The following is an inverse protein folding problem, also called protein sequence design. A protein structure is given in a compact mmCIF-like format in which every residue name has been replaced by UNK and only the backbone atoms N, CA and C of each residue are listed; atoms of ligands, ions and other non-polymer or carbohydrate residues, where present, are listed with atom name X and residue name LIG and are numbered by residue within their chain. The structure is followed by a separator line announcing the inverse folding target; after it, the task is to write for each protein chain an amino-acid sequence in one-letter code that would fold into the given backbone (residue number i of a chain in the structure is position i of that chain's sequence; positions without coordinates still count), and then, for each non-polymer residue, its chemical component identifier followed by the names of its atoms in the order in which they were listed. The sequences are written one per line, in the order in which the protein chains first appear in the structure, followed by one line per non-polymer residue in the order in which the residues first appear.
data_IF_708664398979
#
_entry.id   IF_708664398979
#
_cell.length_a   1.000
_cell.length_b   1.000
_cell.length_c   1.000
_cell.angle_alpha   90.00
_cell.angle_beta   90.00
_cell.angle_gamma   90.00
#
_symmetry.space_group_name_H-M   'P 1'
#
loop_
_entity.id
_entity.type
_entity.pdbx_description
1 polymer ?
#
# COMPACT_ATOMS: atom_id res chain seq x y z
N UNK A 1 45.10 14.23 -26.64
CA UNK A 1 43.83 14.16 -27.44
C UNK A 1 43.34 12.78 -27.70
N UNK A 2 42.27 12.87 -26.94
CA UNK A 2 41.18 11.69 -27.06
C UNK A 2 39.85 11.84 -26.36
N UNK A 3 38.96 12.57 -27.00
CA UNK A 3 37.08 13.42 -26.80
C UNK A 3 36.58 12.19 -26.01
N UNK A 4 35.85 12.47 -25.07
CA UNK A 4 35.03 11.75 -24.50
C UNK A 4 33.28 12.13 -24.96
N UNK A 5 33.03 11.73 -26.28
CA UNK A 5 31.74 12.23 -26.69
C UNK A 5 30.49 11.34 -25.69
N UNK A 6 30.26 13.31 -25.25
CA UNK A 6 28.87 13.04 -24.31
C UNK A 6 27.48 12.35 -24.80
N UNK A 7 27.21 11.53 -24.51
CA UNK A 7 25.79 10.78 -25.44
C UNK A 7 24.47 11.34 -24.70
N UNK A 8 24.01 12.17 -25.60
CA UNK A 8 22.95 13.18 -25.63
C UNK A 8 22.01 12.36 -24.56
N UNK A 9 21.20 12.91 -23.72
CA UNK A 9 20.20 12.74 -22.46
C UNK A 9 18.80 13.11 -23.35
N UNK A 10 18.16 12.43 -23.48
CA UNK A 10 16.45 12.53 -24.10
C UNK A 10 16.15 13.04 -22.46
N UNK A 11 16.05 14.50 -22.44
CA UNK A 11 15.22 14.98 -21.38
C UNK A 11 13.84 14.28 -22.08
N UNK A 12 13.55 13.84 -21.92
CA UNK A 12 11.43 13.82 -21.46
C UNK A 12 10.97 15.27 -20.57
N UNK A 13 11.03 16.44 -21.84
CA UNK A 13 10.24 17.39 -20.84
C UNK A 13 9.03 17.23 -21.06
N UNK A 14 8.22 17.11 -19.85
CA UNK A 14 6.68 17.50 -20.22
C UNK A 14 6.59 18.94 -20.04
N UNK A 15 5.92 19.32 -21.13
CA UNK A 15 6.31 20.85 -21.62
C UNK A 15 4.80 21.34 -20.56
N UNK A 16 5.50 22.35 -19.79
CA UNK A 16 4.85 23.24 -18.95
C UNK A 16 3.68 23.50 -19.17
N UNK A 17 2.18 22.62 -19.57
CA UNK A 17 1.16 23.44 -19.16
C UNK A 17 0.70 23.32 -17.59
N UNK A 18 0.57 24.66 -16.85
CA UNK A 18 0.52 25.31 -15.43
C UNK A 18 -0.96 24.30 -15.07
N UNK A 19 -0.90 23.81 -14.39
CA UNK A 19 -2.55 22.77 -14.09
C UNK A 19 -2.78 23.88 -13.48
N UNK A 20 -3.96 24.32 -14.49
CA UNK A 20 -5.28 24.85 -13.57
C UNK A 20 -6.17 24.21 -12.50
N UNK A 21 -5.89 24.46 -11.33
CA UNK A 21 -6.92 23.88 -10.24
C UNK A 21 -8.23 23.32 -11.31
N UNK A 22 -8.02 21.77 -11.11
CA UNK A 22 -9.07 21.34 -12.15
C UNK A 22 -10.71 21.56 -12.30
N UNK A 23 -10.46 22.49 -13.44
CA UNK A 23 -11.87 23.03 -13.78
C UNK A 23 -12.13 21.56 -15.00
N UNK A 24 -12.91 21.18 -14.48
CA UNK A 24 -13.54 19.86 -15.19
C UNK A 24 -14.46 20.34 -16.71
N UNK A 25 -14.03 21.17 -17.56
CA UNK A 25 -15.32 21.13 -18.90
C UNK A 25 -15.29 19.98 -19.14
N UNK A 26 -16.71 19.86 -18.80
CA UNK A 26 -17.00 18.17 -19.58
C UNK A 26 -16.68 17.60 -20.14
N UNK A 27 -16.71 15.93 -19.55
CA UNK A 27 -15.69 14.67 -20.12
C UNK A 27 -16.28 14.83 -22.15
N UNK A 28 -15.36 14.90 -22.56
CA UNK A 28 -15.22 14.79 -23.82
C UNK A 28 -15.93 13.63 -23.94
N UNK A 29 -17.27 13.46 -25.01
CA UNK A 29 -18.16 11.87 -24.84
C UNK A 29 -17.42 10.94 -25.66
N UNK A 30 -16.76 10.01 -24.85
CA UNK A 30 -16.40 8.73 -25.33
C UNK A 30 -17.58 7.77 -25.69
N UNK A 31 -17.59 7.15 -27.18
CA UNK A 31 -18.33 6.66 -27.59
C UNK A 31 -18.77 5.50 -26.45
N UNK A 32 -20.14 5.66 -25.89
CA UNK A 32 -20.59 4.76 -25.34
C UNK A 32 -20.73 3.36 -26.28
N UNK A 33 -20.30 1.89 -25.19
CA UNK A 33 -20.94 1.03 -25.51
C UNK A 33 -21.25 0.79 -27.19
N UNK A 34 -21.35 0.95 -28.34
CA UNK A 34 -22.39 0.53 -29.34
C UNK A 34 -22.28 -1.10 -29.55
N UNK A 35 -23.41 -1.23 -28.66
CA UNK A 35 -23.57 -2.94 -29.17
C UNK A 35 -22.48 -3.91 -28.48
N UNK A 36 -22.65 -4.95 -27.10
CA UNK A 36 -22.11 -5.83 -26.64
C UNK A 36 -21.28 -6.80 -28.13
N UNK A 37 -20.38 -6.84 -28.24
CA UNK A 37 -20.04 -8.29 -28.83
C UNK A 37 -19.94 -9.02 -26.97
N UNK A 38 -20.91 -10.04 -27.96
CA UNK A 38 -21.10 -11.37 -27.62
C UNK A 38 -20.22 -12.26 -26.92
N UNK A 39 -19.84 -11.50 -25.05
CA UNK A 39 -18.99 -12.84 -24.26
C UNK A 39 -20.18 -13.69 -24.05
N UNK A 40 -20.86 -14.27 -24.58
CA UNK A 40 -21.34 -15.61 -24.75
C UNK A 40 -21.04 -16.00 -22.48
N UNK A 41 -21.77 -16.50 -21.84
CA UNK A 41 -21.61 -17.35 -20.62
C UNK A 41 -21.73 -18.29 -21.41
N UNK A 42 -21.10 -19.24 -21.56
CA UNK A 42 -21.05 -20.77 -21.39
C UNK A 42 -20.75 -21.19 -20.73
N UNK A 43 -21.71 -21.92 -20.24
CA UNK A 43 -21.89 -22.77 -18.91
C UNK A 43 -20.72 -23.53 -18.77
N UNK A 44 -19.60 -23.86 -18.84
CA UNK A 44 -18.33 -24.61 -18.85
C UNK A 44 -17.37 -23.83 -17.33
N UNK A 45 -17.45 -24.58 -16.07
CA UNK A 45 -16.82 -24.35 -15.27
C UNK A 45 -15.50 -24.44 -14.86
N UNK A 46 -14.28 -23.70 -15.90
CA UNK A 46 -13.31 -23.11 -15.87
C UNK A 46 -12.97 -22.09 -16.22
N UNK A 47 -13.25 -21.29 -15.20
CA UNK A 47 -13.30 -19.65 -15.60
C UNK A 47 -12.20 -19.23 -15.98
N UNK A 48 -12.69 -18.70 -17.29
CA UNK A 48 -11.34 -17.31 -17.82
C UNK A 48 -11.02 -16.45 -17.17
N UNK A 49 -9.86 -16.48 -17.15
CA UNK A 49 -9.08 -15.29 -16.29
C UNK A 49 -9.82 -14.02 -17.01
N UNK A 50 -9.74 -12.98 -16.55
CA UNK A 50 -9.99 -11.54 -16.75
C UNK A 50 -9.01 -11.50 -17.67
N UNK A 51 -9.37 -9.99 -18.88
CA UNK A 51 -7.88 -9.58 -19.60
C UNK A 51 -6.92 -8.65 -18.54
N UNK A 52 -7.68 -8.12 -17.54
CA UNK A 52 -6.25 -7.56 -16.77
C UNK A 52 -5.58 -8.39 -16.58
N UNK A 53 -6.23 -9.97 -15.87
CA UNK A 53 -5.29 -10.72 -15.50
C UNK A 53 -4.19 -11.38 -16.60
N UNK A 54 -4.33 -11.57 -17.33
CA UNK A 54 -3.66 -11.83 -18.63
C UNK A 54 -3.01 -10.46 -19.32
N UNK A 55 -3.06 -9.73 -18.91
CA UNK A 55 -2.03 -8.28 -19.09
C UNK A 55 -0.97 -8.25 -18.23
N UNK A 56 -1.21 -8.25 -16.73
CA UNK A 56 -0.87 -8.39 -15.44
C UNK A 56 0.34 -9.79 -15.51
N UNK A 57 -0.11 -10.60 -15.97
CA UNK A 57 0.93 -11.77 -15.74
C UNK A 57 1.93 -11.76 -16.83
N UNK A 58 1.19 -10.96 -18.34
CA UNK A 58 2.20 -10.70 -19.64
C UNK A 58 3.18 -9.36 -19.32
N UNK A 59 2.81 -8.59 -18.62
CA UNK A 59 3.88 -7.42 -18.16
C UNK A 59 4.94 -7.95 -17.28
N UNK A 60 4.50 -9.06 -16.10
CA UNK A 60 5.33 -9.28 -15.33
C UNK A 60 5.91 -10.42 -15.90
N UNK A 61 5.73 -11.21 -16.65
CA UNK A 61 6.75 -11.82 -18.04
C UNK A 61 7.89 -10.94 -18.43
N UNK A 62 7.45 -10.31 -19.39
CA UNK A 62 8.03 -9.58 -20.17
C UNK A 62 9.01 -8.91 -19.29
N UNK A 63 8.71 -8.60 -17.92
CA UNK A 63 9.61 -7.25 -17.31
C UNK A 63 10.90 -8.58 -16.70
N UNK A 64 10.35 -9.61 -16.22
CA UNK A 64 11.31 -11.24 -15.91
C UNK A 64 12.46 -11.46 -17.07
N UNK A 65 11.82 -11.36 -18.10
CA UNK A 65 12.58 -11.74 -19.52
C UNK A 65 13.75 -10.50 -19.47
N UNK A 66 13.26 -9.18 -19.54
CA UNK A 66 13.94 -7.64 -20.29
C UNK A 66 14.52 -8.04 -18.51
N UNK A 67 14.37 -7.92 -18.15
CA UNK A 67 15.77 -7.95 -16.12
C UNK A 67 16.84 -9.51 -16.87
N UNK A 68 16.44 -10.46 -17.21
CA UNK A 68 17.52 -11.41 -17.54
C UNK A 68 18.67 -10.96 -18.21
N UNK A 69 17.63 -9.96 -19.20
CA UNK A 69 18.22 -9.61 -20.59
C UNK A 69 19.26 -8.24 -20.73
N UNK A 70 18.75 -7.79 -19.32
CA UNK A 70 19.80 -6.28 -19.37
C UNK A 70 19.14 -5.19 -20.02
N UNK A 71 17.61 -5.66 -20.46
CA UNK A 71 16.86 -4.39 -20.82
C UNK A 71 16.04 -3.87 -19.60
N UNK A 72 15.95 -3.71 -18.48
CA UNK A 72 15.18 -3.33 -17.77
C UNK A 72 15.85 -1.61 -17.44
N UNK A 73 16.52 -1.28 -17.91
CA UNK A 73 16.48 -0.25 -18.22
C UNK A 73 15.48 1.00 -18.71
N UNK A 74 14.74 0.42 -19.55
CA UNK A 74 13.47 0.69 -20.36
C UNK A 74 12.17 0.57 -19.52
N UNK A 75 11.98 0.19 -18.20
CA UNK A 75 11.04 -0.44 -17.46
C UNK A 75 10.68 0.68 -16.15
N UNK A 76 9.58 1.34 -16.35
CA UNK A 76 8.96 1.89 -14.92
C UNK A 76 8.59 1.04 -14.16
N UNK A 77 8.67 1.11 -13.17
CA UNK A 77 8.10 0.19 -12.00
C UNK A 77 7.06 1.25 -11.34
N UNK A 78 5.57 0.61 -10.99
CA UNK A 78 4.16 1.38 -10.77
C UNK A 78 4.64 0.69 -9.06
N UNK A 79 4.57 2.08 -8.11
CA UNK A 79 4.16 0.60 -6.55
C UNK A 79 3.44 1.73 -5.61
N UNK A 80 2.97 0.55 -5.30
CA UNK A 80 1.87 1.43 -3.81
C UNK A 80 2.93 1.14 -2.40
N UNK A 81 1.98 1.27 -1.34
CA UNK A 81 2.99 1.48 0.08
C UNK A 81 3.09 -0.01 0.38
N UNK A 82 4.08 -0.19 1.23
CA UNK A 82 4.17 -1.17 1.69
C UNK A 82 3.08 -1.96 2.50
N UNK A 83 2.63 -1.92 2.86
CA UNK A 83 1.28 -2.34 3.72
C UNK A 83 0.37 -3.13 2.78
N UNK A 84 0.37 -3.05 1.36
CA UNK A 84 0.02 -3.69 0.30
C UNK A 84 -1.69 -3.51 0.60
N UNK A 85 -2.18 -2.69 0.70
CA UNK A 85 -3.88 -2.83 0.94
C UNK A 85 -4.28 -2.38 -0.43
N UNK A 86 -5.45 -2.32 -0.77
CA UNK A 86 -6.78 -2.38 -2.01
C UNK A 86 -5.86 -0.81 -2.73
N UNK A 87 -5.98 0.06 -2.10
CA UNK A 87 -5.67 1.61 -2.59
C UNK A 87 -4.63 0.93 -3.61
N UNK A 88 -3.26 0.58 -2.42
CA UNK A 88 -2.09 0.70 -2.64
C UNK A 88 -1.94 -0.47 -4.15
N UNK A 89 -2.51 -1.41 -4.36
CA UNK A 89 -2.56 -2.58 -5.00
C UNK A 89 -3.09 -1.80 -6.85
N UNK A 90 -4.11 -1.63 -6.22
CA UNK A 90 -5.35 -1.44 -7.48
C UNK A 90 -4.66 0.07 -8.14
N UNK A 91 -4.34 0.95 -7.16
CA UNK A 91 -3.67 2.16 -8.09
C UNK A 91 -2.58 1.96 -8.65
N UNK A 92 -1.50 1.01 -8.32
CA UNK A 92 -0.20 0.61 -8.98
C UNK A 92 -0.83 -0.35 -10.38
N UNK A 93 -1.41 -1.13 -10.52
CA UNK A 93 -1.79 -2.03 -11.30
C UNK A 93 -2.35 -1.06 -12.55
N UNK A 94 -3.44 0.44 -12.52
CA UNK A 94 -4.10 0.95 -12.68
C UNK A 94 -3.31 1.72 -13.52
N UNK A 95 -2.19 2.64 -12.92
CA UNK A 95 -1.25 3.28 -13.51
C UNK A 95 -0.30 2.92 -14.51
N UNK A 96 0.17 1.56 -14.23
CA UNK A 96 1.17 0.76 -15.00
C UNK A 96 0.58 0.55 -16.24
N UNK A 97 -1.17 0.36 -16.20
CA UNK A 97 -1.51 -0.50 -17.30
C UNK A 97 -2.22 1.32 -18.03
N UNK A 98 -2.00 2.62 -17.56
CA UNK A 98 -2.14 3.86 -18.29
C UNK A 98 -1.15 3.60 -18.94
N UNK A 99 0.20 3.94 -18.28
CA UNK A 99 1.62 4.40 -18.67
C UNK A 99 1.75 2.81 -20.41
N UNK A 100 1.81 1.59 -19.67
CA UNK A 100 1.85 0.86 -21.30
C UNK A 100 0.65 0.96 -22.11
N UNK A 101 -0.69 1.49 -22.00
CA UNK A 101 -1.22 1.86 -23.27
C UNK A 101 -1.87 3.18 -23.56
N UNK A 102 -0.98 4.54 -23.27
CA UNK A 102 -1.21 5.57 -23.24
C UNK A 102 -1.08 6.05 -25.08
N UNK A 103 -2.13 6.35 -25.75
CA UNK A 103 -1.60 6.56 -26.83
C UNK A 103 -0.72 7.67 -27.65
N UNK A 104 0.14 7.30 -28.69
CA UNK A 104 1.16 8.21 -28.92
C UNK A 104 2.09 8.16 -28.31
N UNK A 105 2.72 7.86 -26.69
CA UNK A 105 3.39 7.66 -25.80
C UNK A 105 3.73 6.22 -24.82
N UNK A 106 3.14 5.16 -25.88
CA UNK A 106 3.33 3.85 -24.40
C UNK A 106 4.69 3.56 -24.19
N UNK A 107 4.61 3.55 -22.68
CA UNK A 107 5.79 3.21 -21.94
C UNK A 107 6.06 1.93 -21.53
N UNK A 108 7.10 0.92 -21.33
CA UNK A 108 6.94 -0.08 -20.83
C UNK A 108 7.00 -0.02 -19.08
N UNK A 109 5.75 -0.42 -18.84
CA UNK A 109 5.43 -0.11 -17.13
C UNK A 109 5.08 -1.51 -16.38
N UNK A 110 5.18 -2.07 -15.56
CA UNK A 110 5.09 -3.32 -14.35
C UNK A 110 4.81 -2.74 -12.77
N UNK A 111 3.57 -3.32 -12.49
CA UNK A 111 3.29 -2.69 -11.13
C UNK A 111 3.80 -3.64 -10.21
N UNK A 112 4.31 -3.08 -9.38
CA UNK A 112 4.75 -3.71 -8.54
C UNK A 112 4.44 -3.76 -7.13
N UNK A 113 3.76 -5.07 -6.32
CA UNK A 113 2.91 -4.83 -4.88
C UNK A 113 4.46 -5.12 -4.07
N UNK A 114 4.31 -4.21 -2.78
CA UNK A 114 5.63 -4.30 -2.00
C UNK A 114 5.44 -5.25 -0.49
N UNK A 115 4.89 -6.39 -1.23
CA UNK A 115 4.06 -7.69 -0.08
C UNK A 115 4.31 -8.87 -1.01
N UNK A 116 4.86 -9.32 0.08
CA UNK A 116 5.10 -11.70 -0.73
C UNK A 116 3.98 -11.70 -0.99
N UNK A 117 3.77 -12.80 -2.10
CA UNK A 117 2.58 -13.04 -2.04
C UNK A 117 1.12 -14.09 -1.82
N UNK A 118 1.53 -14.59 -0.76
CA UNK A 118 0.55 -15.23 0.43
C UNK A 118 0.42 -13.87 1.20
N UNK A 119 0.97 -12.61 1.55
CA UNK A 119 1.00 -11.42 2.30
C UNK A 119 -0.55 -10.92 1.95
N UNK A 120 -0.56 -10.78 0.38
CA UNK A 120 -2.14 -10.42 -0.46
C UNK A 120 -3.21 -10.96 0.47
N UNK A 121 -3.95 -12.33 0.65
CA UNK A 121 -4.78 -12.92 1.23
C UNK A 121 -4.64 -12.68 2.70
N UNK A 122 -3.56 -12.04 3.49
CA UNK A 122 -4.11 -11.70 4.50
C UNK A 122 -4.73 -10.57 5.03
N UNK A 123 -5.01 -9.92 4.09
CA UNK A 123 -6.08 -9.11 3.80
C UNK A 123 -7.14 -9.78 3.18
N UNK A 124 -7.93 -10.17 3.48
CA UNK A 124 -9.39 -10.72 3.10
C UNK A 124 -10.44 -9.62 2.49
N UNK A 125 -10.10 -8.33 2.24
CA UNK A 125 -10.90 -7.56 0.79
C UNK A 125 -10.03 -7.73 -0.02
N UNK A 126 -8.59 -7.65 -0.44
CA UNK A 126 -7.82 -7.87 -1.13
C UNK A 126 -8.71 -9.13 -1.70
N UNK A 127 -8.17 -10.15 -1.33
CA UNK A 127 -8.48 -11.92 -1.72
C UNK A 127 -9.97 -11.51 -2.65
N UNK A 128 -10.67 -10.89 -1.74
CA UNK A 128 -12.00 -10.63 -2.21
C UNK A 128 -12.03 -9.94 -3.57
N UNK A 129 -11.73 -8.65 -3.51
CA UNK A 129 -11.84 -7.78 -4.71
C UNK A 129 -11.38 -8.48 -5.83
N UNK A 130 -9.77 -8.87 -6.05
CA UNK A 130 -9.15 -9.87 -7.25
C UNK A 130 -10.14 -10.80 -7.85
N UNK A 131 -11.27 -12.12 -6.56
CA UNK A 131 -11.60 -13.14 -6.79
C UNK A 131 -13.28 -12.66 -7.48
N UNK A 132 -13.48 -11.53 -7.06
CA UNK A 132 -14.81 -10.66 -8.01
C UNK A 132 -14.64 -9.99 -9.37
N UNK A 133 -13.25 -9.65 -9.35
CA UNK A 133 -12.47 -8.88 -10.98
C UNK A 133 -12.15 -9.96 -11.64
N UNK A 134 -11.92 -10.90 -11.42
CA UNK A 134 -11.42 -12.37 -12.02
C UNK A 134 -10.58 -12.44 -12.37
N UNK A 135 -9.22 -12.09 -11.56
CA UNK A 135 -7.98 -12.21 -11.18
C UNK A 135 -7.62 -13.55 -11.05
N UNK A 136 -6.34 -13.90 -11.38
CA UNK A 136 -5.70 -15.39 -10.99
C UNK A 136 -5.54 -15.83 -9.44
N UNK A 137 -6.69 -17.21 -9.01
CA UNK A 137 -6.19 -17.41 -7.81
C UNK A 137 -5.06 -17.77 -7.55
N UNK A 138 -3.84 -17.51 -6.28
CA UNK A 138 -2.93 -17.48 -6.07
C UNK A 138 -1.91 -16.54 -6.45
N UNK A 139 -2.35 -15.65 -6.97
CA UNK A 139 -2.31 -14.34 -7.32
C UNK A 139 -0.88 -14.11 -8.37
N UNK A 140 -0.47 -15.05 -8.85
CA UNK A 140 0.39 -15.53 -10.05
C UNK A 140 0.86 -14.82 -11.07
N UNK A 141 -0.02 -13.99 -11.78
CA UNK A 141 -0.61 -12.67 -12.94
C UNK A 141 0.15 -11.42 -11.84
N UNK A 142 0.62 -11.05 -10.90
CA UNK A 142 0.62 -10.28 -10.27
C UNK A 142 1.82 -10.30 -9.90
N UNK A 143 2.75 -9.07 -9.83
CA UNK A 143 4.04 -9.15 -9.55
C UNK A 143 4.36 -8.92 -8.25
N UNK A 144 5.27 -9.28 -7.38
CA UNK A 144 5.47 -9.48 -5.93
C UNK A 144 7.05 -9.31 -5.61
N UNK A 145 7.25 -9.03 -4.13
CA UNK A 145 8.65 -8.99 -3.96
C UNK A 145 9.27 -10.53 -4.01
N UNK A 146 8.66 -11.36 -4.07
CA UNK A 146 9.36 -12.97 -4.09
C UNK A 146 9.60 -13.52 -5.58
N UNK A 147 9.08 -12.79 -6.32
CA UNK A 147 9.42 -12.96 -7.71
C UNK A 147 10.60 -12.47 -8.24
N UNK A 148 10.98 -11.38 -7.42
CA UNK A 148 12.35 -10.66 -8.26
C UNK A 148 13.65 -11.66 -7.38
N UNK A 149 14.80 -11.57 -8.18
CA UNK A 149 15.89 -12.45 -7.87
C UNK A 149 16.75 -11.80 -6.76
N UNK A 150 15.97 -10.89 -6.20
CA UNK A 150 16.39 -9.97 -5.19
C UNK A 150 15.92 -10.29 -3.51
N UNK A 151 16.51 -10.14 -2.45
CA UNK A 151 16.09 -10.11 -1.69
C UNK A 151 15.52 -8.87 -1.08
N UNK A 152 14.71 -8.29 0.01
CA UNK A 152 14.09 -6.98 0.18
C UNK A 152 15.72 -5.98 0.28
N UNK A 153 16.50 -6.45 1.62
CA UNK A 153 17.99 -5.66 1.40
C UNK A 153 18.64 -4.87 0.52
N UNK A 154 18.51 -5.71 -0.99
CA UNK A 154 19.22 -5.76 -2.34
C UNK A 154 18.44 -4.82 -3.37
N UNK A 155 17.11 -5.08 -3.18
CA UNK A 155 16.54 -3.91 -4.06
C UNK A 155 17.00 -2.78 -4.45
N UNK A 156 17.90 -2.18 -3.75
CA UNK A 156 19.01 -1.05 -4.66
C UNK A 156 19.26 -1.47 -5.79
N UNK A 157 20.09 -2.76 -6.11
CA UNK A 157 20.40 -3.43 -7.55
C UNK A 157 19.36 -3.35 -8.27
N UNK A 158 18.51 -3.85 -8.13
CA UNK A 158 16.70 -3.43 -9.19
C UNK A 158 16.72 -1.85 -9.26
N UNK A 159 16.51 -1.15 -8.26
CA UNK A 159 16.93 0.41 -9.02
C UNK A 159 17.63 0.66 -9.38
N UNK A 160 18.81 0.22 -9.79
CA UNK A 160 19.83 0.39 -10.73
C UNK A 160 19.31 0.34 -12.59
N UNK A 161 18.96 -0.56 -12.54
CA UNK A 161 18.76 -1.19 -13.49
C UNK A 161 17.82 -1.33 -14.14
N UNK A 162 16.57 -0.51 -13.67
CA UNK A 162 14.98 0.08 -14.25
C UNK A 162 15.28 1.57 -14.70
N UNK A 163 14.33 2.08 -15.23
CA UNK A 163 14.17 3.44 -15.69
C UNK A 163 14.03 4.32 -14.24
N UNK A 164 13.24 4.03 -13.44
CA UNK A 164 12.85 4.38 -12.19
C UNK A 164 11.23 3.95 -11.80
N UNK A 165 10.97 4.61 -10.80
CA UNK A 165 9.93 4.41 -10.22
C UNK A 165 8.69 5.23 -10.05
N UNK A 166 7.01 5.13 -10.51
CA UNK A 166 6.00 5.27 -9.93
C UNK A 166 5.83 5.07 -8.70
N UNK A 167 5.11 6.39 -7.98
CA UNK A 167 4.47 6.36 -6.71
C UNK A 167 3.47 6.18 -6.35
N UNK A 168 2.48 5.43 -6.03
CA UNK A 168 1.22 5.68 -6.03
C UNK A 168 0.41 5.30 -4.42
N UNK A 169 -0.26 6.05 -3.95
CA UNK A 169 -0.66 5.98 -2.48
C UNK A 169 0.26 6.27 -1.25
N UNK A 170 1.16 7.25 -2.10
CA UNK A 170 2.55 7.03 -0.78
C UNK A 170 3.68 8.03 -1.51
N UNK A 171 4.11 9.50 -0.94
CA UNK A 171 5.04 10.06 -1.40
C UNK A 171 6.55 10.31 -0.76
N UNK A 172 6.81 9.01 -0.07
CA UNK A 172 8.07 8.65 -0.41
C UNK A 172 8.71 7.26 -0.05
N UNK A 173 9.56 6.44 -1.43
CA UNK A 173 9.87 5.64 -1.14
C UNK A 173 10.45 5.09 -0.07
N UNK A 174 10.35 3.76 -0.04
CA UNK A 174 11.45 3.19 1.16
C UNK A 174 13.19 3.33 0.75
N UNK A 175 13.64 2.68 2.17
CA UNK A 175 15.00 3.17 2.20
C UNK A 175 15.67 2.34 1.16
N UNK A 176 15.07 0.96 0.79
CA UNK A 176 15.89 0.40 -0.51
C UNK A 176 15.81 0.77 -1.71
N UNK A 177 14.88 1.86 -1.58
CA UNK A 177 14.65 2.41 -3.60
C UNK A 177 15.02 3.93 -3.27
N UNK A 178 15.81 4.59 -2.34
CA UNK A 178 16.05 5.87 -1.78
C UNK A 178 16.97 6.20 -3.08
N UNK A 179 17.89 5.94 -3.84
CA UNK A 179 18.76 6.19 -4.61
C UNK A 179 18.07 5.88 -5.99
N UNK A 180 16.73 5.65 -6.38
CA UNK A 180 16.18 4.66 -7.63
C UNK A 180 15.67 6.13 -8.02
N UNK A 181 15.58 6.73 -9.23
CA UNK A 181 14.76 7.74 -9.75
C UNK A 181 13.41 7.89 -9.58
N UNK A 182 12.87 8.70 -9.19
CA UNK A 182 11.42 8.96 -8.72
C UNK A 182 10.67 9.53 -9.93
N UNK A 183 9.74 8.96 -10.76
CA UNK A 183 9.54 9.29 -12.18
C UNK A 183 8.24 10.55 -11.94
N UNK A 184 7.57 9.86 -10.87
CA UNK A 184 6.12 10.15 -10.71
C UNK A 184 5.34 10.17 -9.31
N UNK A 185 4.58 10.57 -8.97
CA UNK A 185 3.81 10.45 -7.72
C UNK A 185 2.39 10.65 -7.86
N UNK A 186 0.95 9.52 -7.56
CA UNK A 186 0.34 10.36 -6.83
C UNK A 186 -0.08 9.73 -6.24
N UNK A 187 -0.73 10.62 -4.70
CA UNK A 187 -0.73 10.66 -3.15
C UNK A 187 -2.35 11.13 -2.73
N UNK A 188 -2.79 10.72 -1.45
CA UNK A 188 -3.39 11.61 -0.98
C UNK A 188 -3.41 12.14 0.55
N UNK A 189 -2.11 11.32 0.83
CA UNK A 189 -1.56 11.33 2.18
C UNK A 189 -0.65 12.93 2.54
N UNK A 190 -0.38 13.24 3.65
CA UNK A 190 0.34 14.20 3.82
C UNK A 190 1.68 14.24 2.89
N UNK A 191 2.07 15.27 2.34
CA UNK A 191 3.11 15.63 1.80
C UNK A 191 4.48 15.79 2.28
N UNK A 192 5.04 14.91 1.98
CA UNK A 192 6.76 15.11 3.02
C UNK A 192 7.47 16.24 2.51
N UNK A 193 7.23 16.37 1.43
CA UNK A 193 7.83 17.56 0.53
C UNK A 193 8.95 17.22 -0.30
N UNK A 194 9.64 16.12 -0.41
CA UNK A 194 10.43 15.08 -1.07
C UNK A 194 10.26 14.85 -2.65
N UNK A 195 11.09 14.49 -3.60
CA UNK A 195 11.41 14.24 -4.90
C UNK A 195 9.97 15.21 -5.60
N UNK A 196 10.34 16.88 -5.40
CA UNK A 196 9.59 17.72 -5.96
C UNK A 196 9.92 18.09 -7.60
N UNK A 197 10.77 16.88 -8.38
CA UNK A 197 10.88 16.71 -9.56
C UNK A 197 10.28 15.81 -10.05
N UNK A 198 9.60 15.15 -9.78
CA UNK A 198 8.50 13.99 -9.88
C UNK A 198 7.35 14.64 -10.98
N UNK A 199 7.28 13.96 -12.12
CA UNK A 199 6.43 14.36 -12.93
C UNK A 199 5.36 13.33 -13.27
N UNK A 200 4.41 12.86 -13.50
CA UNK A 200 3.50 13.78 -12.37
C UNK A 200 3.52 13.92 -11.23
N UNK A 201 2.76 15.08 -10.36
CA UNK A 201 3.31 15.23 -9.29
C UNK A 201 2.21 15.36 -7.99
N UNK A 202 1.18 14.80 -8.16
CA UNK A 202 0.10 14.54 -7.60
C UNK A 202 -0.69 14.72 -6.19
N UNK A 203 -0.35 15.11 -5.46
CA UNK A 203 -0.85 15.33 -4.29
C UNK A 203 -2.22 16.37 -3.76
N UNK A 204 -3.47 15.36 -2.93
CA UNK A 204 -4.65 16.31 -2.99
C UNK A 204 -5.27 15.38 -2.50
N UNK A 205 -5.96 15.93 -1.61
CA UNK A 205 -6.76 15.53 -0.32
C UNK A 205 -7.87 14.81 -1.48
N UNK A 206 -8.13 13.44 -1.15
CA UNK A 206 -9.25 12.27 -1.61
C UNK A 206 -9.39 10.99 -0.67
N UNK A 207 -10.83 10.56 -0.65
CA UNK A 207 -11.13 9.54 -0.03
C UNK A 207 -10.27 8.24 -0.08
N UNK A 208 -9.77 8.10 -1.90
CA UNK A 208 -9.11 7.36 -2.16
C UNK A 208 -8.28 7.55 -3.07
N UNK A 209 -6.67 7.46 -3.48
CA UNK A 209 -5.93 7.38 -4.12
C UNK A 209 -6.63 6.72 -5.81
N UNK A 210 -6.74 5.78 -5.69
CA UNK A 210 -7.50 4.93 -7.06
C UNK A 210 -8.78 6.15 -7.52
N UNK A 211 -9.22 7.03 -6.97
CA UNK A 211 -9.80 8.00 -7.43
C UNK A 211 -9.07 9.61 -8.39
N UNK A 212 -8.09 9.45 -7.80
CA UNK A 212 -6.88 10.36 -8.21
C UNK A 212 -6.41 9.48 -9.41
N UNK A 213 -6.04 8.40 -9.82
CA UNK A 213 -5.48 7.70 -10.72
C UNK A 213 -6.43 7.65 -11.52
N UNK A 214 -7.75 7.62 -11.28
CA UNK A 214 -9.45 7.51 -12.30
C UNK A 214 -9.22 8.77 -13.12
N UNK A 215 -8.97 10.08 -12.37
CA UNK A 215 -8.83 11.17 -12.92
C UNK A 215 -7.69 11.09 -13.85
N UNK A 216 -6.26 10.56 -13.71
CA UNK A 216 -4.98 10.72 -14.70
C UNK A 216 -5.57 9.57 -16.22
N UNK A 217 -6.32 8.82 -15.52
CA UNK A 217 -6.12 7.44 -16.85
C UNK A 217 -7.51 8.08 -17.93
N UNK A 218 -8.18 8.80 -17.06
CA UNK A 218 -9.42 8.96 -18.07
C UNK A 218 -9.14 10.76 -18.82
N UNK A 219 -8.16 10.93 -18.05
CA UNK A 219 -7.45 12.09 -18.81
C UNK A 219 -6.61 12.02 -20.02
N UNK A 220 -5.90 10.75 -20.22
CA UNK A 220 -5.47 9.68 -21.59
C UNK A 220 -6.18 9.22 -22.52
N UNK A 221 -5.69 9.61 -23.73
CA UNK A 221 -6.36 8.47 -24.94
C UNK A 221 -5.70 7.03 -24.72
N UNK A 222 -6.09 6.02 -25.16
CA UNK A 222 -5.40 4.75 -24.92
C UNK A 222 -5.22 4.28 -26.39
N UNK A 223 -4.29 3.10 -26.63
CA UNK A 223 -3.78 2.87 -28.40
C UNK A 223 -5.09 1.64 -28.75
N UNK A 224 -5.44 0.72 -27.51
CA UNK A 224 -6.01 -0.21 -27.22
C UNK A 224 -7.88 -0.57 -27.27
N UNK A 225 -8.87 0.44 -27.46
CA UNK A 225 -9.97 0.54 -26.81
C UNK A 225 -10.16 0.70 -25.59
N UNK A 226 -11.61 0.63 -25.60
CA UNK A 226 -12.04 1.10 -23.71
C UNK A 226 -10.99 0.23 -22.39
N UNK A 227 -11.49 0.75 -21.47
CA UNK A 227 -10.61 0.48 -20.21
C UNK A 227 -11.07 -0.70 -19.75
N UNK A 228 -10.33 -2.16 -19.20
CA UNK A 228 -10.81 -3.15 -19.02
C UNK A 228 -11.75 -3.06 -17.87
N UNK A 229 -12.89 -3.91 -18.19
CA UNK A 229 -14.01 -4.14 -17.44
C UNK A 229 -13.64 -4.59 -15.75
N UNK A 230 -12.70 -5.29 -15.71
CA UNK A 230 -12.08 -5.93 -14.33
C UNK A 230 -11.21 -4.74 -13.94
N UNK A 231 -10.30 -3.79 -14.44
CA UNK A 231 -10.04 -2.85 -13.93
C UNK A 231 -10.46 -1.59 -13.09
N UNK A 232 -11.65 -1.11 -14.07
CA UNK A 232 -12.79 -0.24 -13.68
C UNK A 232 -13.77 -0.96 -12.15
N UNK A 233 -13.71 -2.14 -12.34
CA UNK A 233 -14.75 -3.03 -10.92
C UNK A 233 -13.34 -3.12 -10.01
N UNK A 234 -12.40 -2.95 -10.46
CA UNK A 234 -10.98 -2.96 -8.75
C UNK A 234 -11.03 -1.43 -8.42
N UNK A 235 -11.42 -0.40 -9.43
CA UNK A 235 -11.37 0.89 -8.77
C UNK A 235 -12.64 1.26 -8.61
N UNK A 236 -13.91 0.76 -8.62
CA UNK A 236 -14.82 1.14 -7.75
C UNK A 236 -14.83 0.03 -6.64
N UNK A 237 -13.64 -0.89 -6.26
CA UNK A 237 -14.16 -1.75 -5.26
C UNK A 237 -13.21 -0.85 -4.39
N UNK A 238 -12.28 -0.17 -4.38
CA UNK A 238 -11.34 0.45 -3.70
C UNK A 238 -12.13 1.80 -3.37
N UNK A 239 -12.42 2.54 -4.25
CA UNK A 239 -13.41 3.92 -3.87
C UNK A 239 -14.53 3.23 -3.28
N UNK A 240 -15.21 2.53 -2.82
CA UNK A 240 -15.96 1.70 -2.25
C UNK A 240 -15.78 1.74 -0.61
N UNK A 241 -14.47 0.96 -0.90
CA UNK A 241 -14.35 0.52 0.82
C UNK A 241 -13.81 1.73 1.44
N UNK A 242 -13.18 2.45 0.77
CA UNK A 242 -12.13 3.57 1.73
C UNK A 242 -13.28 4.87 1.71
N UNK A 243 -13.74 5.00 0.94
CA UNK A 243 -14.98 6.34 1.15
C UNK A 243 -16.33 6.02 1.57
N UNK A 244 -16.32 4.30 2.21
CA UNK A 244 -17.60 4.00 3.08
C UNK A 244 -18.44 3.60 1.97
N UNK A 245 -18.59 3.87 0.81
CA UNK A 245 -19.50 3.45 -0.13
C UNK A 245 -19.87 5.11 -0.33
N UNK A 246 -19.32 6.56 -0.84
CA UNK A 246 -19.03 7.58 -0.97
C UNK A 246 -19.68 8.25 0.10
N UNK A 247 -19.59 7.71 1.33
CA UNK A 247 -20.60 8.30 3.09
C UNK A 247 -19.30 9.42 3.71
N UNK A 248 -18.16 8.66 3.05
CA UNK A 248 -16.49 9.69 3.36
C UNK A 248 -15.73 9.99 2.50
N UNK A 249 -16.08 10.25 1.38
CA UNK A 249 -15.22 10.86 0.28
C UNK A 249 -15.64 12.22 -0.20
N UNK A 250 -14.70 12.81 -0.88
CA UNK A 250 -14.39 14.63 -1.59
C UNK A 250 -15.70 14.53 -2.72
N UNK A 251 -15.73 15.22 -3.31
CA UNK A 251 -16.19 15.22 -4.88
C UNK A 251 -15.38 14.42 -6.05
N UNK A 252 -14.19 14.38 -5.55
CA UNK A 252 -13.39 13.95 -6.47
C UNK A 252 -13.50 12.27 -6.72
N UNK A 253 -13.62 11.41 -5.68
CA UNK A 253 -14.34 9.93 -5.42
C UNK A 253 -16.02 10.02 -6.12
N UNK A 254 -16.93 11.12 -5.71
CA UNK A 254 -18.30 10.81 -6.85
C UNK A 254 -18.04 10.63 -7.83
N UNK A 255 -17.06 12.21 -8.66
CA UNK A 255 -16.88 11.69 -10.27
C UNK A 255 -15.95 10.93 -10.37
N UNK A 256 -14.94 10.04 -10.15
CA UNK A 256 -13.76 8.87 -10.37
C UNK A 256 -15.40 7.71 -9.91
N UNK A 257 -16.32 7.11 -9.50
CA UNK A 257 -17.24 6.47 -9.58
C UNK A 257 -18.32 6.49 -10.81
N UNK A 258 -19.16 7.99 -11.13
CA UNK A 258 -19.63 8.11 -12.45
C UNK A 258 -19.02 8.21 -13.40
N UNK A 259 -17.44 8.38 -13.04
CA UNK A 259 -16.61 8.00 -15.05
C UNK A 259 -16.43 6.55 -14.70
N UNK A 260 -16.46 5.66 -13.87
CA UNK A 260 -16.14 4.70 -14.34
C UNK A 260 -16.99 3.61 -14.18
N UNK A 261 -18.76 4.03 -13.61
CA UNK A 261 -19.44 3.07 -13.50
C UNK A 261 -20.09 2.71 -14.82
N UNK A 262 -19.99 3.37 -16.26
CA UNK A 262 -20.59 3.43 -17.40
C UNK A 262 -19.25 1.69 -18.47
N UNK A 263 -17.91 1.95 -17.31
CA UNK A 263 -17.32 0.88 -18.02
C UNK A 263 -16.73 -0.85 -17.16
N UNK A 264 -17.95 -0.85 -16.16
CA UNK A 264 -17.65 -1.68 -14.70
C UNK A 264 -18.91 -2.79 -15.25
N UNK A 265 -19.03 -3.91 -14.69
CA UNK A 265 -19.79 -5.04 -14.72
C UNK A 265 -20.71 -4.82 -13.93
N UNK A 266 -21.55 -3.36 -13.93
CA UNK A 266 -22.28 -2.49 -12.50
C UNK A 266 -23.11 -1.69 -13.63
N UNK A 267 -23.36 -1.16 -15.70
CA UNK A 267 -23.19 -0.43 -15.59
C UNK A 267 -24.86 -0.22 -16.02
N UNK A 268 -25.63 -0.83 -16.06
CA UNK A 268 -27.30 -0.74 -16.29
C UNK A 268 -27.75 -0.72 -14.48
N UNK A 269 -26.88 0.01 -13.91
CA UNK A 269 -27.32 -0.40 -12.31
C UNK A 269 -27.51 1.54 -11.64
N UNK A 270 -27.80 1.40 -10.61
CA UNK A 270 -27.91 2.33 -9.69
C UNK A 270 -26.49 2.18 -8.87
N UNK A 271 -25.84 2.99 -8.99
CA UNK A 271 -24.32 3.34 -8.82
C UNK A 271 -23.93 3.60 -6.67
N UNK A 272 -24.72 4.43 -6.71
CA UNK A 272 -25.05 4.16 -5.06
C UNK A 272 -25.25 3.09 -4.67
N UNK A 273 -26.58 2.28 -4.75
CA UNK A 273 -26.80 1.27 -4.31
C UNK A 273 -25.21 0.53 -4.11
N UNK A 274 -24.85 0.24 -5.60
CA UNK A 274 -23.72 -0.89 -5.76
C UNK A 274 -22.80 -0.56 -5.56
N UNK A 275 -22.38 0.81 -4.89
CA UNK A 275 -21.14 1.36 -4.14
C UNK A 275 -21.15 1.22 -2.14
N UNK A 276 -22.92 1.28 -1.82
CA UNK A 276 -23.27 1.01 -0.44
C UNK A 276 -23.16 -1.15 -0.50
N UNK A 277 -23.41 -1.61 -1.44
CA UNK A 277 -23.31 -2.90 -1.18
C UNK A 277 -22.01 -3.35 -1.20
N UNK A 278 -21.45 -2.74 -2.43
CA UNK A 278 -19.75 -3.24 -2.61
C UNK A 278 -18.65 -2.84 -1.05
N UNK A 279 -19.01 -1.87 -0.49
CA UNK A 279 -18.65 -0.82 0.82
C UNK A 279 -18.82 -2.19 1.78
N UNK A 280 -20.37 -2.74 1.59
CA UNK A 280 -20.80 -3.55 3.03
C UNK A 280 -19.89 -4.87 2.72
N UNK A 281 -19.68 -5.22 1.44
CA UNK A 281 -19.17 -6.87 1.78
C UNK A 281 -17.60 -6.54 1.88
N UNK A 282 -16.90 -5.75 1.01
CA UNK A 282 -15.74 -5.23 1.43
C UNK A 282 -15.24 -5.19 2.72
N UNK A 283 -16.13 -4.66 3.31
CA UNK A 283 -15.69 -4.25 5.07
C UNK A 283 -16.01 -5.46 5.84
N UNK A 284 -17.45 -5.96 5.63
CA UNK A 284 -17.34 -7.19 6.31
C UNK A 284 -15.88 -8.37 5.71
N UNK A 285 -15.54 -8.73 4.66
CA UNK A 285 -14.10 -9.63 4.31
C UNK A 285 -12.98 -8.64 5.29
N UNK A 286 -12.79 -7.65 5.38
CA UNK A 286 -11.97 -6.88 6.16
C UNK A 286 -11.55 -7.14 7.77
N UNK A 287 -12.98 -7.34 7.95
CA UNK A 287 -12.88 -7.97 9.79
C UNK A 287 -13.00 -9.44 9.90
N UNK A 288 -12.66 -9.88 8.55
CA UNK A 288 -12.92 -11.77 8.66
C UNK A 288 -11.29 -12.13 8.64
N UNK A 289 -11.07 -11.89 10.15
CA UNK A 289 -9.52 -12.15 10.46
C UNK A 289 -9.50 -13.87 11.48
N UNK A 290 -10.63 -14.54 11.55
CA UNK A 290 -10.66 -15.50 12.85
C UNK A 290 -9.63 -16.14 12.45
N UNK A 291 -9.61 -16.54 11.20
CA UNK A 291 -8.25 -17.84 10.47
C UNK A 291 -6.99 -17.10 10.29
N UNK A 292 -6.78 -16.20 10.88
CA UNK A 292 -5.19 -15.56 10.76
C UNK A 292 -4.26 -15.87 11.83
N UNK A 293 -3.49 -16.02 12.21
CA UNK A 293 -2.38 -16.68 12.99
C UNK A 293 -1.62 -15.46 13.90
N UNK A 294 -1.06 -14.97 14.74
CA UNK A 294 -0.79 -13.59 15.46
C UNK A 294 0.39 -13.20 14.23
N UNK A 295 1.63 -14.02 13.78
CA UNK A 295 2.27 -13.81 13.04
C UNK A 295 1.56 -12.74 11.21
N UNK A 296 0.60 -13.55 11.04
CA UNK A 296 0.38 -12.63 10.30
C UNK A 296 -0.62 -11.52 10.42
N UNK A 297 -1.49 -11.37 11.63
CA UNK A 297 -1.80 -10.06 12.09
C UNK A 297 -0.77 -9.19 12.01
N UNK A 298 0.17 -9.59 12.62
CA UNK A 298 1.19 -8.26 12.59
C UNK A 298 1.90 -8.10 11.48
N UNK A 299 1.48 -9.31 10.43
CA UNK A 299 2.44 -8.89 8.99
C UNK A 299 1.20 -8.21 8.15
N UNK A 300 0.10 -8.38 8.43
CA UNK A 300 -1.22 -7.74 7.30
C UNK A 300 -0.78 -6.52 7.10
N UNK A 301 -0.96 -5.64 8.10
CA UNK A 301 -0.90 -4.01 7.76
C UNK A 301 0.66 -3.78 8.52
N UNK A 302 1.65 -4.14 8.25
CA UNK A 302 2.69 -3.51 8.31
C UNK A 302 3.12 -2.59 7.79
N UNK A 303 4.29 -1.12 8.25
CA UNK A 303 4.45 -0.61 7.94
C UNK A 303 6.03 -0.44 8.49
N UNK A 304 6.80 -0.40 7.65
CA UNK A 304 8.43 0.16 8.36
C UNK A 304 9.58 0.09 7.18
N UNK A 305 10.74 1.10 8.05
CA UNK A 305 11.92 1.57 6.99
C UNK A 305 13.18 1.89 8.40
N UNK A 306 13.90 2.33 7.69
CA UNK A 306 15.32 2.43 7.83
C UNK A 306 15.22 3.74 8.44
N UNK A 307 15.29 4.02 9.70
CA UNK A 307 15.57 5.76 9.64
C UNK A 307 17.38 6.16 9.56
N UNK A 308 17.74 7.05 9.24
CA UNK A 308 19.23 6.64 8.91
C UNK A 308 19.68 8.37 9.62
N UNK A 309 18.93 9.01 9.95
CA UNK A 309 18.97 10.29 10.38
C UNK A 309 20.12 10.00 12.53
N UNK A 310 19.36 8.91 12.45
CA UNK A 310 19.99 8.39 14.08
C UNK A 310 21.41 7.96 14.30
N UNK A 311 21.89 8.33 15.36
CA UNK A 311 23.36 7.90 15.41
C UNK A 311 23.97 6.67 14.68
N UNK A 312 23.29 5.28 14.97
CA UNK A 312 23.45 4.52 14.09
C UNK A 312 21.83 4.39 13.40
N UNK A 313 21.96 3.98 11.98
CA UNK A 313 20.53 3.57 11.47
C UNK A 313 19.71 2.62 12.54
N UNK A 314 18.59 2.93 12.40
CA UNK A 314 17.47 2.28 12.96
C UNK A 314 16.21 1.31 11.96
N UNK A 315 16.10 0.20 12.26
CA UNK A 315 14.81 0.06 11.49
C UNK A 315 13.69 -0.19 12.58
N UNK A 316 12.97 0.53 12.04
CA UNK A 316 11.36 1.00 12.61
C UNK A 316 10.51 0.35 11.85
N UNK A 317 9.09 -0.43 12.55
CA UNK A 317 8.20 -0.77 12.01
C UNK A 317 7.03 -0.66 12.98
N UNK A 318 5.50 -0.83 12.46
CA UNK A 318 4.54 -0.64 13.06
C UNK A 318 3.71 -1.49 12.20
N UNK A 319 2.83 -2.59 13.50
CA UNK A 319 2.12 -2.90 12.65
C UNK A 319 0.25 -2.31 13.43
N UNK A 320 -0.91 -2.31 12.47
CA UNK A 320 -2.28 -2.16 12.70
C UNK A 320 -3.07 -3.51 13.00
N UNK A 321 -3.50 -3.15 14.28
CA UNK A 321 -3.85 -5.00 14.74
C UNK A 321 -5.34 -4.77 15.44
N UNK A 322 -6.73 -4.77 14.77
CA UNK A 322 -7.96 -4.97 15.29
C UNK A 322 -8.33 -5.47 16.05
N UNK A 323 -7.50 -6.05 16.83
CA UNK A 323 -7.53 -7.21 18.54
C UNK A 323 -6.30 -6.52 19.45
N UNK A 324 -7.02 -6.81 20.58
CA UNK A 324 -6.39 -6.26 22.04
C UNK A 324 -5.50 -7.10 22.46
N UNK A 325 -4.23 -6.76 22.78
CA UNK A 325 -3.17 -7.31 23.25
C UNK A 325 -3.58 -8.67 23.97
N UNK A 326 -4.57 -8.47 25.15
CA UNK A 326 -5.34 -9.46 25.74
C UNK A 326 -5.96 -10.42 24.95
N UNK A 327 -6.21 -10.37 23.99
CA UNK A 327 -7.52 -11.51 23.28
C UNK A 327 -6.22 -12.14 22.08
N UNK A 328 -4.57 -11.09 21.83
CA UNK A 328 -3.59 -11.54 20.89
C UNK A 328 -2.93 -13.12 22.17
N UNK A 329 -2.76 -12.52 23.18
CA UNK A 329 -1.96 -13.45 24.44
C UNK A 329 -3.23 -14.54 24.48
N UNK A 330 -4.36 -14.01 25.01
CA UNK A 330 -5.18 -15.89 24.69
C UNK A 330 -4.90 -16.93 23.55
N UNK A 331 -4.46 -16.08 22.18
CA UNK A 331 -4.52 -17.17 21.54
C UNK A 331 -3.04 -17.82 21.46
N UNK A 332 -2.37 -17.30 22.24
CA UNK A 332 -1.12 -18.41 22.43
C UNK A 332 -0.95 -19.65 23.32
N UNK A 333 -0.42 -20.47 22.76
CA UNK A 333 -0.52 -21.80 23.92
C UNK A 333 -0.32 -21.76 25.45
N UNK A 334 0.29 -21.00 25.90
CA UNK A 334 0.54 -20.58 27.45
C UNK A 334 -0.63 -19.40 27.97
N UNK A 335 -1.06 -18.68 27.16
CA UNK A 335 -1.91 -17.61 27.24
C UNK A 335 -1.06 -16.40 28.33
N UNK A 336 0.24 -16.52 27.80
CA UNK A 336 0.85 -15.59 28.38
C UNK A 336 1.87 -14.43 27.65
N UNK A 337 1.48 -13.18 28.55
CA UNK A 337 2.68 -11.72 27.97
C UNK A 337 3.86 -12.64 26.74
N UNK A 338 4.43 -13.48 27.78
CA UNK A 338 5.88 -13.90 27.16
C UNK A 338 5.85 -14.78 26.09
N UNK A 339 4.82 -15.78 25.82
CA UNK A 339 4.41 -16.14 24.30
C UNK A 339 4.05 -15.52 23.41
N UNK A 340 3.50 -14.20 23.85
CA UNK A 340 3.07 -13.45 23.26
C UNK A 340 4.31 -12.76 21.98
N UNK A 341 5.05 -12.19 23.25
CA UNK A 341 6.48 -11.82 22.46
C UNK A 341 7.01 -12.82 22.07
N UNK A 342 7.28 -13.88 22.18
CA UNK A 342 8.11 -14.95 21.59
C UNK A 342 7.64 -14.60 19.71
N UNK A 343 6.20 -14.36 19.41
CA UNK A 343 5.81 -14.37 18.37
C UNK A 343 6.27 -13.34 17.79
N UNK A 344 5.99 -11.79 18.57
CA UNK A 344 5.87 -10.33 17.96
C UNK A 344 8.20 -10.25 17.59
N UNK A 345 9.02 -11.15 18.84
CA UNK A 345 10.38 -11.04 18.75
C UNK A 345 10.63 -11.99 17.26
N UNK A 346 9.91 -13.42 17.23
CA UNK A 346 10.43 -13.87 16.02
C UNK A 346 10.32 -13.61 14.59
N UNK A 347 9.22 -12.48 14.77
CA UNK A 347 8.83 -11.82 13.84
C UNK A 347 9.47 -10.36 13.23
N UNK A 348 10.14 -10.26 14.05
CA UNK A 348 10.57 -8.88 14.14
C UNK A 348 12.08 -9.51 13.69
N UNK A 349 12.95 -10.39 14.59
CA UNK A 349 14.37 -10.84 14.26
C UNK A 349 14.18 -11.30 12.67
N UNK A 350 13.12 -11.71 11.92
CA UNK A 350 13.33 -12.06 10.83
C UNK A 350 13.39 -11.01 9.99
N UNK A 351 12.23 -10.48 10.15
CA UNK A 351 12.40 -9.45 9.41
C UNK A 351 13.58 -7.89 9.73
N UNK A 352 14.66 -8.14 10.83
CA UNK A 352 15.49 -7.35 10.71
C UNK A 352 15.11 -5.75 11.34
N UNK A 353 14.05 -5.67 12.43
CA UNK A 353 13.19 -4.41 13.09
C UNK A 353 14.02 -4.97 14.53
N UNK A 354 14.55 -3.44 14.53
CA UNK A 354 15.18 -3.02 16.31
C UNK A 354 14.32 -2.67 16.85
N UNK A 355 13.33 -2.00 16.46
CA UNK A 355 12.07 -1.97 17.42
C UNK A 355 10.38 -1.57 16.51
N UNK A 356 9.67 -2.60 17.11
CA UNK A 356 8.77 -2.76 16.61
C UNK A 356 7.42 -2.05 17.37
N UNK A 357 6.53 -1.08 16.33
CA UNK A 357 5.51 -0.66 17.45
C UNK A 357 4.26 -1.28 16.97
N UNK A 358 2.85 -2.49 17.67
CA UNK A 358 1.91 -2.58 17.34
C UNK A 358 0.79 -1.85 17.91
N UNK A 359 0.40 -1.18 16.86
CA UNK A 359 -1.16 -0.41 17.51
C UNK A 359 -2.44 -0.89 17.15
N UNK A 360 -3.00 -1.54 18.56
CA UNK A 360 -3.99 -1.85 18.41
C UNK A 360 -5.63 -1.30 18.08
N UNK A 361 -6.79 -1.68 17.96
CA UNK A 361 -8.04 -0.87 17.36
C UNK A 361 -9.05 -1.77 17.69
N UNK A 362 -9.36 -1.55 19.06
CA UNK A 362 -10.76 -2.87 19.06
C UNK A 362 -12.05 -2.17 19.83
N UNK A 363 -12.84 -2.86 20.49
CA UNK A 363 -14.02 -2.71 21.22
C UNK A 363 -14.19 -3.05 22.89
N UNK A 364 -13.92 -2.18 23.38
CA UNK A 364 -14.23 -3.01 25.05
C UNK A 364 -15.16 -3.74 25.06
N UNK A 365 -15.58 -4.37 26.41
CA UNK A 365 -17.31 -5.13 26.54
C UNK A 365 -18.13 -4.35 26.28
N UNK A 366 -18.19 -3.21 26.72
CA UNK A 366 -19.20 -2.02 26.93
C UNK A 366 -19.25 -1.64 25.40
N UNK A 367 -18.59 -2.05 24.43
CA UNK A 367 -18.67 -1.36 22.94
C UNK A 367 -17.90 -0.20 22.56
N UNK A 368 -17.37 0.20 23.57
CA UNK A 368 -16.90 1.48 23.77
C UNK A 368 -15.34 1.52 23.23
N UNK A 369 -14.82 2.38 21.76
CA UNK A 369 -13.27 2.33 21.08
C UNK A 369 -12.02 2.43 21.99
N UNK A 370 -11.62 1.37 21.97
CA UNK A 370 -9.82 1.43 22.97
C UNK A 370 -8.96 1.14 21.94
N UNK A 371 -7.59 1.44 22.52
CA UNK A 371 -6.32 1.59 21.71
C UNK A 371 -5.48 1.12 22.77
N UNK A 372 -4.26 0.22 21.66
CA UNK A 372 -3.48 0.14 22.86
C UNK A 372 -2.08 0.44 21.78
N UNK A 373 -0.91 1.10 22.67
CA UNK A 373 0.45 1.12 21.72
C UNK A 373 1.29 0.04 22.62
N UNK A 374 1.61 -1.09 22.00
CA UNK A 374 2.57 -2.11 22.25
C UNK A 374 4.28 -1.76 21.96
N UNK A 375 5.11 -1.14 22.72
CA UNK A 375 6.55 -1.14 22.10
C UNK A 375 7.04 -2.43 22.12
N UNK A 376 8.08 -3.23 21.32
CA UNK A 376 9.11 -3.61 21.81
C UNK A 376 10.58 -3.26 20.92
N UNK A 377 11.45 -3.19 21.70
CA UNK A 377 12.94 -3.19 21.24
C UNK A 377 13.70 -3.76 21.43
N UNK A 378 14.97 -4.70 20.72
CA UNK A 378 15.42 -5.92 20.42
C UNK A 378 16.99 -5.26 19.85
N UNK A 379 18.07 -6.07 20.69
CA UNK A 379 19.22 -6.03 20.37
C UNK A 379 19.77 -6.83 19.44
N UNK A 380 20.68 -7.08 18.99
CA UNK A 380 21.65 -8.05 17.87
C UNK A 380 21.73 -8.44 16.75
N UNK A 381 21.18 -7.01 15.86
CA UNK A 381 20.81 -6.79 14.54
C UNK A 381 21.86 -5.27 14.08
N UNK A 382 21.11 -3.96 14.21
CA UNK A 382 21.67 -3.12 13.94
C UNK A 382 22.84 -2.28 15.13
N UNK A 383 21.68 -2.44 16.59
CA UNK A 383 22.22 -2.26 17.94
C UNK A 383 22.51 -3.31 19.24
N UNK A 384 23.11 -2.67 20.11
CA UNK A 384 24.07 -3.73 20.86
C UNK A 384 22.81 -3.42 22.17
N UNK A 385 22.47 -3.96 23.24
CA UNK A 385 22.52 -4.07 24.30
C UNK A 385 22.00 -2.56 25.00
N UNK A 386 23.47 -2.11 25.27
CA UNK A 386 23.76 -0.61 25.61
C UNK A 386 22.82 0.58 25.05
N UNK A 387 22.67 0.24 23.78
CA UNK A 387 21.96 0.82 22.53
C UNK A 387 20.57 0.20 22.51
N UNK A 388 20.13 -0.49 23.02
CA UNK A 388 18.76 -1.16 23.12
C UNK A 388 18.20 -0.39 24.03
N UNK A 389 18.64 -0.44 25.23
CA UNK A 389 18.19 -0.05 26.89
C UNK A 389 17.96 1.49 26.39
N UNK A 390 18.85 2.49 25.91
CA UNK A 390 18.53 3.84 25.94
C UNK A 390 17.81 4.55 24.13
N UNK A 391 17.79 3.54 23.65
CA UNK A 391 16.28 3.19 22.63
C UNK A 391 14.99 3.04 23.04
N UNK A 392 14.86 2.18 24.04
CA UNK A 392 14.11 1.78 24.65
C UNK A 392 13.66 2.95 25.70
N UNK A 393 14.16 3.56 26.58
CA UNK A 393 14.27 4.49 27.25
C UNK A 393 13.99 5.77 26.59
N UNK A 394 14.42 6.09 25.48
CA UNK A 394 13.87 7.43 24.98
C UNK A 394 13.00 7.35 24.10
N UNK A 395 12.49 6.28 23.30
CA UNK A 395 11.05 6.45 22.39
C UNK A 395 9.89 6.03 23.63
N UNK A 396 10.14 5.90 24.60
CA UNK A 396 9.15 5.45 26.01
C UNK A 396 9.17 6.62 26.25
N UNK A 397 9.84 7.43 26.66
CA UNK A 397 9.79 8.92 27.42
C UNK A 397 8.73 9.65 26.48
N UNK A 398 9.23 9.94 24.96
CA UNK A 398 8.44 10.62 23.96
C UNK A 398 7.28 10.39 23.89
N UNK A 399 6.93 9.00 24.29
CA UNK A 399 5.40 8.17 23.54
C UNK A 399 4.38 8.81 25.32
N UNK A 400 5.26 8.75 26.11
CA UNK A 400 4.43 8.93 27.73
C UNK A 400 4.74 10.42 27.90
N UNK A 401 4.76 11.68 27.48
CA UNK A 401 5.08 12.28 27.25
C UNK A 401 3.82 13.37 26.47
N UNK A 402 3.73 12.49 25.40
CA UNK A 402 2.33 12.89 24.38
C UNK A 402 1.32 12.91 25.37
N UNK A 403 0.81 13.94 25.92
CA UNK A 403 -0.06 14.18 27.04
C UNK A 403 -1.33 14.36 26.22
N UNK A 404 -0.98 14.54 24.67
CA UNK A 404 -2.76 14.62 23.73
C UNK A 404 -2.80 12.81 23.73
N UNK A 405 -2.37 12.14 24.27
CA UNK A 405 -2.59 10.80 23.82
C UNK A 405 -3.74 10.18 25.33
N UNK A 406 -3.18 10.79 26.57
CA UNK A 406 -3.58 10.52 27.57
C UNK A 406 -3.75 9.11 28.30
N UNK A 407 -2.52 8.57 28.19
CA UNK A 407 -2.05 7.18 28.32
C UNK A 407 -1.91 6.63 29.64
N UNK A 408 -2.51 5.47 29.75
CA UNK A 408 -3.00 4.87 30.63
C UNK A 408 -1.66 3.30 30.85
N UNK A 409 -1.06 3.14 31.66
CA UNK A 409 -0.22 1.59 31.61
C UNK A 409 -0.89 0.68 31.39
N UNK A 410 -0.64 -0.13 30.44
CA UNK A 410 -1.56 -1.66 30.47
C UNK A 410 -0.84 -2.40 31.00
N UNK A 411 -1.62 -3.18 32.31
CA UNK A 411 -2.07 -3.67 33.22
C UNK A 411 -2.86 -4.86 33.17
N UNK A 412 -2.62 -6.00 32.84
CA UNK A 412 -3.26 -7.77 33.06
C UNK A 412 -2.31 -8.17 34.25
N UNK A 413 -1.77 -7.85 35.27
CA UNK A 413 -0.83 -8.83 36.15
C UNK A 413 0.24 -9.59 35.63
N UNK A 414 0.53 -9.28 34.42
CA UNK A 414 1.29 -10.56 33.48
C UNK A 414 3.09 -9.39 33.67
N UNK A 415 3.64 -9.78 33.63
CA UNK A 415 5.01 -9.30 33.21
C UNK A 415 5.28 -9.35 31.89
N UNK A 416 5.51 -8.12 30.97
CA UNK A 416 5.74 -7.80 29.77
C UNK A 416 7.57 -8.15 29.39
N UNK A 417 8.03 -8.30 30.02
CA UNK A 417 9.70 -8.66 30.47
C UNK A 417 10.19 -7.17 29.59
N UNK A 418 12.03 -7.53 29.59
CA UNK A 418 12.84 -6.66 29.22
C UNK A 418 12.53 -5.74 27.88
N UNK A 419 12.80 -4.78 27.76
CA UNK A 419 12.68 -3.34 26.56
C UNK A 419 11.12 -3.97 25.78
N UNK A 420 9.94 -3.96 26.50
CA UNK A 420 8.65 -3.86 26.60
C UNK A 420 7.94 -3.04 27.04
N UNK A 421 7.10 -2.37 26.56
CA UNK A 421 6.02 -1.83 26.79
C UNK A 421 4.55 -1.54 26.45
N UNK A 422 3.48 -1.13 27.25
CA UNK A 422 2.12 -1.25 26.62
C UNK A 422 1.26 -0.26 27.25
N UNK A 423 0.55 0.73 26.36
CA UNK A 423 0.03 1.46 26.88
C UNK A 423 -1.56 1.46 26.65
N UNK A 424 -2.96 1.77 27.04
CA UNK A 424 -4.26 1.82 26.72
C UNK A 424 -4.78 3.31 26.42
N UNK A 425 -5.42 3.59 25.38
CA UNK A 425 -5.69 5.11 25.16
C UNK A 425 -7.46 4.98 24.56
N UNK A 426 -8.12 6.18 24.35
CA UNK A 426 -8.91 6.36 24.09
C UNK A 426 -9.09 7.33 22.82
N UNK A 427 -8.59 7.83 22.29
CA UNK A 427 -8.32 9.06 21.75
C UNK A 427 -9.09 7.98 20.15
N UNK A 428 -9.66 8.86 19.38
CA UNK A 428 -10.54 8.49 18.22
C UNK A 428 -9.36 8.33 16.91
N UNK A 429 -8.48 9.27 17.06
CA UNK A 429 -7.45 9.61 16.02
C UNK A 429 -6.19 9.49 16.38
N UNK A 430 -6.08 8.60 17.48
CA UNK A 430 -4.96 8.04 18.21
C UNK A 430 -3.77 7.14 17.43
N UNK A 431 -4.13 6.83 16.01
CA UNK A 431 -3.58 5.41 15.05
C UNK A 431 -1.99 5.66 14.44
N UNK A 432 -1.64 5.07 14.11
CA UNK A 432 -0.59 5.12 13.28
C UNK A 432 -0.21 6.70 12.67
N UNK A 433 -1.05 7.32 12.55
CA UNK A 433 -0.64 8.96 12.16
C UNK A 433 -0.03 9.75 12.95
N UNK A 434 -1.07 9.15 14.37
CA UNK A 434 -0.47 9.99 15.60
C UNK A 434 1.07 9.95 16.44
N UNK A 435 1.04 8.04 16.08
CA UNK A 435 1.99 7.45 17.05
C UNK A 435 3.74 7.33 16.22
N UNK A 436 3.13 7.79 14.45
CA UNK A 436 4.65 7.04 14.22
C UNK A 436 5.24 8.48 14.15
N UNK A 437 4.68 10.01 14.19
CA UNK A 437 5.80 10.99 14.16
C UNK A 437 6.28 11.08 15.56
N UNK A 438 5.57 11.02 16.50
CA UNK A 438 6.47 10.62 17.75
C UNK A 438 7.77 10.10 17.94
N UNK A 439 7.25 8.69 17.68
CA UNK A 439 8.33 7.51 17.62
C UNK A 439 9.84 7.60 16.51
N UNK A 440 9.10 8.36 15.27
CA UNK A 440 10.44 8.51 14.51
C UNK A 440 11.14 9.54 15.09
N UNK A 441 10.00 10.95 15.38
CA UNK A 441 10.67 12.39 15.88
C UNK A 441 12.33 11.37 17.75
N UNK A 442 11.31 10.85 18.17
CA UNK A 442 12.63 9.98 19.25
C UNK A 442 13.91 9.50 18.73
N UNK A 443 13.81 8.22 17.10
CA UNK A 443 14.35 7.48 16.83
C UNK A 443 15.57 8.40 16.46
N UNK A 444 14.75 9.22 15.76
CA UNK A 444 15.99 10.68 14.88
C UNK A 444 16.87 11.54 16.04
N UNK A 445 16.42 11.47 16.84
CA UNK A 445 17.04 11.98 17.84
C UNK A 445 18.25 10.92 19.44
N UNK A 446 17.99 9.56 18.74
CA UNK A 446 18.89 9.30 19.92
C UNK A 446 19.65 8.96 19.01
#
# INVERSE_FOLDING_TARGET
MRSWTVRSLILLAWSVAAFPLLQWDQPAQLPLLSSAVDDGVRTDAASRLSHLSEWCALSKRNFMDDLARNKASEWIMVMGNEAGDLDSMVSAIALAYDIAHTKGKPAKAVPLLQVTNDAIDLRPENKLALDMAGMEKGHRDLLTLDDLPFKPSHLWKLGKRIQGIMLVDHNMPLSYWKDTPVLGMVDHHHDKGVNKTADPRVIAPSGSCSSLITSIFFSHHHTHGPVPRSLSDLLLYTIAIDTKGLKKGTELDQRAVETLFPHSQYADQDYRKVMKRLSKELKKAKKDLDGLTLTQLIQRDWKGDVVFDSTVPVHLGFASIPRSLRSMISQTANQTAAAFFEVDNAWAHDNKVDIAILLTNYKDSQGNKQREIIMTVRAGHRIDEAEAERLFTDVKREIEEAEELQLTPWNDGQDLGRWRAAWTHSRADGGRKVVRPLVEKAVQHW
#
